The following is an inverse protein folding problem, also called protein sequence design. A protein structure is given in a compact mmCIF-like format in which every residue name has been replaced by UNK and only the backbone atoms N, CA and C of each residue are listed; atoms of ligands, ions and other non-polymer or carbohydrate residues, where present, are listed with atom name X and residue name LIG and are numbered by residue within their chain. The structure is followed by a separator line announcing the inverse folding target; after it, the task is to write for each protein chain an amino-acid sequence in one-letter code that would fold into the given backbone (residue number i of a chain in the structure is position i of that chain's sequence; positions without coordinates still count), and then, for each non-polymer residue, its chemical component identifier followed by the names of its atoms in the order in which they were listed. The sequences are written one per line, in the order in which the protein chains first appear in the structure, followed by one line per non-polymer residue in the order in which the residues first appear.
data_IF_832306093693
#
_entry.id   IF_832306093693
#
_cell.length_a   1.000
_cell.length_b   1.000
_cell.length_c   1.000
_cell.angle_alpha   90.00
_cell.angle_beta   90.00
_cell.angle_gamma   90.00
#
_symmetry.space_group_name_H-M   'P 1'
#
loop_
_entity.id
_entity.type
_entity.pdbx_description
1 polymer ?
#
# COMPACT_ATOMS: atom_id res chain seq x y z
N UNK A 1 -38.81 -11.47 10.24
CA UNK A 1 -38.60 -10.09 9.31
C UNK A 1 -38.17 -9.00 10.46
N UNK A 2 -38.99 -8.86 11.71
CA UNK A 2 -38.33 -7.30 12.45
C UNK A 2 -37.14 -7.31 12.75
N UNK A 3 -36.72 -9.20 13.07
CA UNK A 3 -35.58 -9.50 14.26
C UNK A 3 -34.20 -9.58 13.19
N UNK A 4 -34.20 -9.80 12.21
CA UNK A 4 -33.24 -9.80 11.01
C UNK A 4 -32.82 -8.64 10.51
N UNK A 5 -34.31 -7.84 10.16
CA UNK A 5 -33.47 -6.08 10.02
C UNK A 5 -33.00 -5.46 10.82
N UNK A 6 -33.34 -5.70 12.82
CA UNK A 6 -33.22 -4.89 13.87
C UNK A 6 -31.19 -5.15 14.05
N UNK A 7 -30.85 -6.69 13.87
CA UNK A 7 -29.65 -7.26 13.34
C UNK A 7 -29.01 -6.61 12.87
N UNK A 8 -29.24 -6.69 11.31
CA UNK A 8 -28.84 -6.16 10.01
C UNK A 8 -28.60 -4.43 10.40
N UNK A 9 -29.21 -3.67 10.85
CA UNK A 9 -29.22 -2.39 11.16
C UNK A 9 -27.86 -2.20 12.18
N UNK A 10 -28.25 -3.11 13.53
CA UNK A 10 -26.87 -2.83 14.51
C UNK A 10 -25.66 -3.42 14.39
N UNK A 11 -25.73 -4.95 13.30
CA UNK A 11 -24.43 -4.61 12.55
C UNK A 11 -24.06 -3.91 11.69
N UNK A 12 -24.68 -2.94 11.21
CA UNK A 12 -24.28 -1.79 9.68
C UNK A 12 -23.90 -0.87 10.70
N UNK A 13 -24.52 -0.29 12.26
CA UNK A 13 -24.21 0.26 12.98
C UNK A 13 -22.56 0.39 13.69
N UNK A 14 -22.65 -0.99 13.86
CA UNK A 14 -20.94 -1.19 14.46
C UNK A 14 -20.29 -0.94 13.11
N UNK A 15 -20.28 -1.45 12.54
CA UNK A 15 -19.35 -1.68 11.50
C UNK A 15 -19.03 0.31 10.51
N UNK A 16 -19.70 1.17 10.77
CA UNK A 16 -20.11 2.83 10.76
C UNK A 16 -19.28 3.23 11.90
N UNK A 17 -19.02 2.77 13.04
CA UNK A 17 -18.76 3.32 13.77
C UNK A 17 -17.41 3.12 14.03
N UNK A 18 -17.08 1.64 13.77
CA UNK A 18 -15.41 1.08 13.35
C UNK A 18 -15.08 1.69 11.99
N UNK A 19 -15.80 2.26 11.17
CA UNK A 19 -15.22 2.41 9.59
C UNK A 19 -14.66 4.29 10.22
N UNK A 20 -15.36 4.96 10.69
CA UNK A 20 -15.02 6.11 11.52
C UNK A 20 -14.18 6.21 12.20
N UNK A 21 -13.90 4.97 13.23
CA UNK A 21 -12.82 4.96 14.30
C UNK A 21 -11.68 4.87 13.63
N UNK A 22 -11.55 3.84 12.07
CA UNK A 22 -10.53 3.24 11.35
C UNK A 22 -10.02 4.53 10.71
N UNK A 23 -11.09 5.47 10.31
CA UNK A 23 -10.77 6.71 9.15
C UNK A 23 -10.24 8.01 9.95
N UNK A 24 -10.73 8.43 11.65
CA UNK A 24 -9.98 8.82 12.47
C UNK A 24 -8.44 8.32 12.98
N UNK A 25 -8.45 7.21 13.00
CA UNK A 25 -6.81 6.61 13.64
C UNK A 25 -6.09 6.57 12.43
N UNK A 26 -6.23 6.65 11.08
CA UNK A 26 -5.21 7.01 9.88
C UNK A 26 -5.61 8.36 9.65
N UNK A 27 -6.19 9.46 10.01
CA UNK A 27 -6.33 10.71 9.62
C UNK A 27 -5.08 11.41 10.97
N UNK A 28 -5.31 10.96 11.96
CA UNK A 28 -5.32 11.40 13.21
C UNK A 28 -3.39 12.23 13.17
N UNK A 29 -2.82 11.20 12.11
CA UNK A 29 -1.12 11.20 12.04
C UNK A 29 -0.52 10.58 13.45
N UNK A 30 0.61 9.84 13.79
CA UNK A 30 1.17 9.89 14.61
C UNK A 30 1.46 10.77 15.32
N UNK A 31 0.66 12.25 15.02
CA UNK A 31 0.87 13.43 15.53
C UNK A 31 0.92 13.48 17.56
N UNK A 32 1.35 12.74 18.47
CA UNK A 32 1.75 12.53 19.26
C UNK A 32 2.24 11.64 19.64
N UNK A 33 3.13 11.25 20.31
CA UNK A 33 3.83 10.29 20.87
C UNK A 33 3.53 9.46 22.01
N UNK A 34 3.05 8.35 21.69
CA UNK A 34 3.31 7.13 22.45
C UNK A 34 4.84 6.54 21.89
N UNK A 35 5.65 6.58 22.80
CA UNK A 35 7.14 5.74 22.54
C UNK A 35 6.21 4.24 22.24
N UNK A 36 6.01 3.77 21.10
CA UNK A 36 5.57 2.80 20.57
C UNK A 36 7.34 1.38 20.89
N UNK A 37 7.20 0.58 22.10
CA UNK A 37 8.20 0.17 22.63
C UNK A 37 9.14 -0.24 21.19
N UNK A 38 10.14 -0.32 20.57
CA UNK A 38 11.04 -0.86 19.34
C UNK A 38 10.28 -2.29 18.86
N UNK A 39 10.22 -2.56 18.01
CA UNK A 39 9.63 -4.09 17.51
C UNK A 39 10.85 -4.93 17.51
N UNK A 40 10.34 -5.88 18.68
CA UNK A 40 11.60 -7.18 18.66
C UNK A 40 11.57 -8.05 18.05
N UNK A 41 10.57 -8.12 17.01
CA UNK A 41 10.28 -9.44 15.96
C UNK A 41 10.28 -8.30 14.86
N UNK A 42 10.68 -8.63 12.74
CA UNK A 42 10.45 -8.40 12.16
C UNK A 42 9.22 -8.17 11.12
N UNK A 43 9.14 -6.69 10.56
CA UNK A 43 7.73 -6.74 9.88
C UNK A 43 7.20 -7.58 8.62
N UNK A 44 6.53 -8.43 8.11
CA UNK A 44 5.99 -8.74 7.31
C UNK A 44 5.78 -7.49 6.24
N UNK A 45 6.51 -7.53 5.47
CA UNK A 45 6.58 -6.85 4.35
C UNK A 45 6.05 -6.56 2.75
N UNK A 46 5.12 -6.36 2.35
CA UNK A 46 4.76 -6.23 1.17
C UNK A 46 4.80 -4.51 0.71
N UNK A 47 5.50 -5.07 -0.81
CA UNK A 47 6.10 -4.07 -2.11
C UNK A 47 5.23 -3.80 -2.65
N UNK A 48 4.52 -2.95 -3.10
CA UNK A 48 3.70 -3.23 -4.50
C UNK A 48 4.52 -2.59 -5.43
N UNK A 49 5.48 -3.52 -6.53
CA UNK A 49 5.93 -2.62 -7.78
C UNK A 49 4.99 -1.77 -8.83
N UNK A 50 5.55 -0.64 -9.40
CA UNK A 50 4.56 -0.14 -10.55
C UNK A 50 5.70 -0.37 -11.94
N UNK A 51 5.36 -0.44 -12.95
CA UNK A 51 6.34 -0.52 -14.13
C UNK A 51 7.11 0.60 -14.20
N UNK A 52 8.66 0.02 -14.79
CA UNK A 52 9.10 0.90 -15.55
C UNK A 52 9.99 1.84 -13.90
N UNK A 53 9.89 3.11 -13.96
CA UNK A 53 10.76 3.81 -13.49
C UNK A 53 9.87 3.64 -11.88
N UNK A 54 8.62 3.41 -11.50
CA UNK A 54 8.42 3.04 -10.06
C UNK A 54 8.53 2.20 -10.08
N UNK A 55 9.17 0.85 -10.57
CA UNK A 55 10.07 -0.25 -9.89
C UNK A 55 11.48 0.77 -9.34
N UNK A 56 11.93 1.62 -10.13
CA UNK A 56 13.60 1.76 -10.44
C UNK A 56 12.92 2.77 -8.29
N UNK A 57 11.86 3.54 -8.41
CA UNK A 57 12.13 4.58 -7.57
C UNK A 57 11.99 3.51 -6.11
N UNK A 58 11.03 2.37 -6.25
CA UNK A 58 10.42 1.69 -4.98
C UNK A 58 11.83 0.98 -4.89
N UNK A 59 12.62 0.04 -5.31
CA UNK A 59 13.84 -0.83 -5.65
C UNK A 59 14.77 -0.12 -4.63
N UNK A 60 15.12 1.41 -4.86
CA UNK A 60 15.89 2.39 -4.39
C UNK A 60 15.49 2.36 -3.11
N UNK A 61 14.11 2.75 -2.75
CA UNK A 61 13.70 3.00 -1.08
C UNK A 61 13.92 1.63 -0.32
N UNK A 62 13.39 0.40 -1.01
CA UNK A 62 13.81 -1.24 -0.17
C UNK A 62 15.30 -1.13 0.00
N UNK A 63 16.10 -0.93 -0.95
CA UNK A 63 17.86 -0.93 -0.64
C UNK A 63 18.06 -0.36 0.49
N UNK A 64 17.76 0.77 0.68
CA UNK A 64 17.66 1.21 2.20
C UNK A 64 17.40 0.97 3.41
N UNK A 65 15.86 0.35 3.04
CA UNK A 65 15.09 -0.76 4.68
C UNK A 65 16.30 -1.59 4.67
N UNK A 66 16.40 -1.96 6.33
CA UNK A 66 16.89 -2.85 7.28
C UNK A 66 16.41 -4.08 7.18
N UNK A 67 17.03 -5.24 5.98
CA UNK A 67 16.30 -6.36 5.69
C UNK A 67 16.14 -7.14 6.97
N UNK A 68 16.79 -7.43 8.18
CA UNK A 68 16.28 -8.01 9.47
C UNK A 68 15.18 -7.42 10.11
N UNK A 69 15.09 -6.01 9.97
CA UNK A 69 13.64 -5.43 10.77
C UNK A 69 12.61 -5.54 9.73
N UNK A 70 12.87 -5.79 8.23
CA UNK A 70 11.48 -5.69 6.95
C UNK A 70 11.41 -6.91 6.31
N UNK A 71 11.19 -8.01 7.22
CA UNK A 71 11.16 -9.41 6.30
C UNK A 71 10.13 -10.41 6.96
N UNK A 72 9.29 -11.61 6.13
CA UNK A 72 10.08 -11.72 4.97
C UNK A 72 9.52 -10.50 3.67
N UNK A 73 9.89 -9.79 2.52
CA UNK A 73 9.72 -9.07 1.49
C UNK A 73 8.68 -9.58 0.71
N UNK A 74 7.24 -9.53 0.55
CA UNK A 74 6.65 -9.69 -0.89
C UNK A 74 6.58 -8.89 -1.78
N UNK A 75 7.07 -8.89 -2.75
CA UNK A 75 7.29 -8.43 -4.30
C UNK A 75 5.76 -8.33 -4.92
N UNK A 76 4.47 -7.67 -4.61
CA UNK A 76 3.71 -7.72 -5.48
C UNK A 76 4.10 -7.02 -7.06
N UNK A 77 3.86 -7.69 -8.07
CA UNK A 77 3.89 -7.29 -9.45
C UNK A 77 3.27 -7.65 -10.11
N UNK A 78 2.51 -6.48 -11.59
CA UNK A 78 1.93 -6.92 -12.64
C UNK A 78 1.97 -8.05 -12.90
N UNK A 79 1.02 -9.16 -14.01
CA UNK A 79 1.53 -10.27 -14.77
C UNK A 79 2.57 -10.02 -16.04
N UNK A 80 1.96 -9.04 -16.35
CA UNK A 80 2.84 -8.46 -17.34
C UNK A 80 3.77 -7.80 -17.64
N UNK A 81 4.79 -7.43 -16.06
CA UNK A 81 5.45 -6.79 -16.38
C UNK A 81 6.99 -7.53 -15.66
N UNK A 82 7.69 -8.51 -16.84
CA UNK A 82 8.44 -8.96 -16.58
C UNK A 82 9.71 -8.47 -16.28
N UNK A 83 10.00 -7.03 -16.55
CA UNK A 83 11.43 -5.99 -15.99
C UNK A 83 11.20 -6.00 -15.14
N UNK A 84 10.12 -5.75 -13.91
CA UNK A 84 10.69 -5.44 -12.39
C UNK A 84 10.63 -7.25 -11.86
N UNK A 85 10.22 -8.19 -12.32
CA UNK A 85 10.54 -9.21 -11.35
C UNK A 85 12.03 -9.51 -11.58
N UNK A 86 12.71 -9.57 -12.95
CA UNK A 86 14.42 -9.75 -12.83
C UNK A 86 14.97 -8.10 -12.52
N UNK A 87 14.67 -6.90 -11.92
CA UNK A 87 15.43 -5.83 -10.85
C UNK A 87 15.16 -6.49 -9.72
N UNK A 88 13.99 -7.05 -9.40
CA UNK A 88 13.58 -7.16 -7.90
C UNK A 88 14.87 -8.56 -7.63
N UNK A 89 15.03 -9.43 -8.39
CA UNK A 89 15.86 -10.56 -8.04
C UNK A 89 17.30 -10.21 -8.32
N UNK A 90 17.59 -9.30 -9.23
CA UNK A 90 18.98 -8.81 -9.05
C UNK A 90 19.10 -8.02 -7.75
N UNK A 91 18.31 -7.27 -7.43
CA UNK A 91 18.24 -7.05 -5.89
C UNK A 91 18.35 -7.25 -4.55
N UNK A 92 17.41 -8.20 -4.67
CA UNK A 92 17.91 -9.18 -3.38
C UNK A 92 18.67 -10.31 -3.39
N UNK A 93 19.39 -10.53 -4.79
CA UNK A 93 21.16 -11.18 -4.76
C UNK A 93 21.86 -10.56 -4.25
N UNK A 94 21.96 -8.71 -4.49
CA UNK A 94 22.98 -8.04 -4.26
C UNK A 94 23.09 -8.00 -2.81
N UNK A 95 21.79 -7.99 -1.93
CA UNK A 95 21.27 -7.99 -0.46
C UNK A 95 21.65 -8.59 -0.35
N UNK A 96 21.29 -10.26 -0.49
CA UNK A 96 21.63 -11.85 0.10
C UNK A 96 21.80 -12.31 -0.57
N UNK A 97 23.55 -12.86 -1.25
CA UNK A 97 23.88 -13.55 -2.28
C UNK A 97 23.43 -15.00 -2.02
N UNK A 98 23.83 -15.59 -1.00
CA UNK A 98 23.10 -16.93 -0.37
C UNK A 98 22.05 -17.32 -0.57
N UNK A 99 21.26 -17.76 -0.96
CA UNK A 99 19.99 -18.55 -1.53
C UNK A 99 19.14 -18.71 -0.22
N UNK A 100 19.95 -19.90 0.46
CA UNK A 100 19.34 -20.37 1.24
C UNK A 100 18.50 -19.42 3.07
N UNK A 101 19.43 -18.01 2.42
CA UNK A 101 18.96 -16.72 3.34
C UNK A 101 18.26 -15.89 3.24
N UNK A 102 17.72 -15.83 1.76
CA UNK A 102 16.76 -15.33 0.74
C UNK A 102 15.18 -15.06 1.71
N UNK A 103 15.37 -13.95 1.94
CA UNK A 103 13.84 -14.00 2.64
C UNK A 103 12.65 -13.09 2.05
N UNK A 104 12.72 -13.34 0.51
CA UNK A 104 11.61 -12.84 0.00
C UNK A 104 11.08 -13.70 -1.06
N UNK A 105 9.58 -13.04 -1.41
CA UNK A 105 8.64 -14.14 -2.74
C UNK A 105 8.16 -12.81 -3.22
N UNK A 106 8.00 -12.96 -4.50
CA UNK A 106 7.20 -12.88 -5.66
C UNK A 106 6.25 -13.32 -5.91
N UNK A 107 4.94 -12.19 -5.95
CA UNK A 107 3.60 -12.54 -6.18
C UNK A 107 3.31 -11.70 -7.49
N UNK A 108 2.36 -12.33 -8.70
CA UNK A 108 1.96 -11.71 -9.44
C UNK A 108 0.39 -11.34 -9.39
N UNK A 109 -0.02 -10.01 -10.19
CA UNK A 109 -1.47 -10.05 -9.61
C UNK A 109 -2.02 -9.49 -11.24
N UNK A 110 -3.28 -9.25 -12.07
CA UNK A 110 -3.64 -8.99 -13.05
C UNK A 110 -3.73 -7.28 -12.94
N UNK A 111 -3.20 -6.53 -14.27
CA UNK A 111 -2.82 -5.27 -13.77
C UNK A 111 -4.46 -4.33 -14.18
N UNK A 112 -4.66 -3.70 -13.53
CA UNK A 112 -5.81 -2.91 -12.95
C UNK A 112 -6.34 -1.75 -14.28
N UNK A 113 -5.21 -1.54 -14.64
CA UNK A 113 -5.84 -1.30 -15.78
C UNK A 113 -4.43 -1.15 -17.37
N UNK A 114 -4.74 -1.32 -18.25
CA UNK A 114 -3.77 -1.18 -19.42
C UNK A 114 -3.86 -0.01 -20.11
N UNK A 115 -2.62 0.24 -20.99
CA UNK A 115 -1.86 1.81 -21.82
C UNK A 115 -3.02 1.88 -22.51
N UNK A 116 -4.02 2.83 -22.69
CA UNK A 116 -5.30 3.24 -23.57
C UNK A 116 -6.11 3.10 -22.99
N UNK A 117 -6.52 2.02 -21.94
CA UNK A 117 -7.93 1.71 -21.80
C UNK A 117 -8.95 2.97 -21.43
N UNK A 118 -10.02 2.63 -21.05
CA UNK A 118 -11.27 4.05 -21.36
C UNK A 118 -11.47 3.66 -19.25
N UNK A 119 -11.63 5.11 -18.99
CA UNK A 119 -11.97 5.41 -17.82
C UNK A 119 -13.13 4.07 -16.88
N UNK A 120 -13.97 4.11 -17.61
CA UNK A 120 -15.25 2.87 -17.09
C UNK A 120 -14.87 1.15 -17.27
N UNK A 121 -14.04 1.05 -18.28
CA UNK A 121 -13.72 -0.59 -18.40
C UNK A 121 -12.11 -0.50 -17.33
N UNK A 122 -11.55 0.60 -17.30
CA UNK A 122 -10.49 0.71 -15.78
C UNK A 122 -11.33 0.44 -14.55
N UNK A 123 -12.44 0.65 -14.33
CA UNK A 123 -13.08 0.31 -13.24
C UNK A 123 -13.33 -0.82 -12.91
N UNK A 124 -13.91 -2.20 -14.19
CA UNK A 124 -14.33 -3.03 -14.34
C UNK A 124 -12.49 -3.83 -13.48
N UNK A 125 -11.66 -3.97 -14.78
CA UNK A 125 -10.59 -4.70 -14.66
C UNK A 125 -9.79 -4.23 -12.96
N UNK A 126 -10.26 -3.07 -12.26
CA UNK A 126 -9.97 -2.69 -11.15
C UNK A 126 -10.90 -3.96 -9.92
N UNK A 127 -12.03 -3.79 -10.22
CA UNK A 127 -12.53 -4.74 -9.42
C UNK A 127 -11.93 -6.05 -9.86
N UNK A 128 -12.27 -6.91 -10.38
CA UNK A 128 -11.40 -8.13 -10.82
C UNK A 128 -10.34 -8.00 -10.45
N UNK A 129 -9.15 -7.50 -10.23
CA UNK A 129 -7.92 -6.83 -9.48
C UNK A 129 -8.27 -7.13 -8.34
N UNK A 130 -9.15 -6.37 -7.72
CA UNK A 130 -9.41 -6.27 -6.19
C UNK A 130 -9.59 -8.06 -5.73
N UNK A 131 -10.80 -8.23 -6.23
CA UNK A 131 -11.20 -9.98 -5.73
C UNK A 131 -10.16 -10.88 -5.43
N UNK A 132 -8.78 -10.66 -6.97
CA UNK A 132 -7.69 -11.19 -6.89
C UNK A 132 -6.79 -11.35 -5.81
N UNK A 133 -6.79 -9.48 -5.28
CA UNK A 133 -6.11 -9.40 -4.16
C UNK A 133 -6.23 -9.93 -3.06
N UNK A 134 -7.74 -10.10 -2.48
CA UNK A 134 -8.48 -10.27 -0.95
C UNK A 134 -7.37 -12.10 -0.82
N UNK A 135 -7.66 -13.01 -1.72
CA UNK A 135 -6.59 -13.83 -1.20
C UNK A 135 -5.31 -13.85 -0.59
N UNK A 136 -4.20 -13.34 -1.46
CA UNK A 136 -3.22 -12.61 -1.15
C UNK A 136 -3.42 -11.85 -0.03
N UNK A 137 -3.00 -11.00 0.19
CA UNK A 137 -3.03 -9.81 0.81
C UNK A 137 -4.12 -10.79 2.59
N UNK A 138 -4.43 -11.30 2.35
CA UNK A 138 -5.38 -12.12 3.67
C UNK A 138 -4.17 -13.19 4.14
N UNK A 139 -3.91 -14.01 2.82
CA UNK A 139 -2.80 -15.35 3.62
C UNK A 139 -1.66 -14.48 3.71
N UNK A 140 -0.79 -13.68 2.86
CA UNK A 140 0.20 -12.75 2.91
C UNK A 140 0.24 -12.43 4.74
N UNK A 141 -0.61 -11.74 5.30
CA UNK A 141 -0.81 -10.60 6.39
C UNK A 141 0.29 -9.39 6.97
N UNK A 142 0.55 -8.95 5.93
CA UNK A 142 1.27 -7.51 5.27
C UNK A 142 1.31 -6.89 7.18
N UNK A 143 2.44 -6.66 7.86
CA UNK A 143 2.76 -5.78 9.03
C UNK A 143 2.80 -4.37 8.49
N UNK A 144 3.11 -3.95 6.84
CA UNK A 144 3.47 -2.88 6.19
C UNK A 144 3.46 -2.99 4.69
N UNK A 145 2.63 -2.23 4.30
CA UNK A 145 2.53 -2.47 2.75
C UNK A 145 2.99 -0.82 2.18
N UNK A 146 4.20 -0.95 1.43
CA UNK A 146 4.95 -0.22 0.79
C UNK A 146 4.40 0.01 -0.92
N UNK A 147 4.44 1.36 -1.34
CA UNK A 147 3.98 1.61 -3.16
C UNK A 147 4.40 2.40 -3.07
N UNK A 148 4.41 2.59 -4.51
CA UNK A 148 4.98 3.91 -5.04
C UNK A 148 3.81 3.84 -6.35
N UNK A 149 3.00 4.35 -6.39
CA UNK A 149 1.43 4.29 -7.55
C UNK A 149 1.89 3.98 -8.92
N UNK A 150 1.23 2.85 -10.02
CA UNK A 150 0.69 2.99 -10.63
C UNK A 150 -0.70 2.15 -10.36
N UNK A 151 -1.77 2.17 -10.65
CA UNK A 151 -3.10 1.53 -10.85
C UNK A 151 -3.55 0.78 -9.66
N UNK A 152 -2.30 -0.51 -10.05
CA UNK A 152 -2.31 -1.57 -9.56
C UNK A 152 -2.11 -1.43 -7.88
N UNK A 153 -1.79 -0.67 -7.58
CA UNK A 153 -1.37 -0.50 -5.60
C UNK A 153 -2.74 -0.12 -5.11
N UNK A 154 -3.93 0.15 -5.94
CA UNK A 154 -4.95 0.58 -5.37
C UNK A 154 -5.80 -0.69 -4.59
N UNK A 155 -6.10 -1.47 -5.62
CA UNK A 155 -6.68 -2.86 -4.88
C UNK A 155 -6.16 -3.30 -4.09
N UNK A 156 -4.87 -3.17 -3.52
CA UNK A 156 -3.88 -3.66 -2.78
C UNK A 156 -4.52 -2.74 -1.76
N UNK A 157 -4.25 -1.79 -1.67
CA UNK A 157 -4.19 -0.86 -0.07
C UNK A 157 -5.78 -0.88 0.48
N UNK A 158 -6.66 -0.53 -1.03
CA UNK A 158 -8.31 -0.86 -0.35
C UNK A 158 -8.61 -2.48 -0.13
N UNK A 159 -7.86 -3.16 -0.88
CA UNK A 159 -8.10 -4.84 0.19
C UNK A 159 -7.47 -4.95 1.86
N UNK A 160 -5.81 -4.30 1.94
CA UNK A 160 -5.69 -3.94 3.29
C UNK A 160 -6.23 -3.33 4.24
N UNK A 161 -7.05 -2.10 3.66
CA UNK A 161 -8.12 -1.05 4.41
C UNK A 161 -9.02 -1.92 5.17
N UNK A 162 -9.82 -2.57 3.98
CA UNK A 162 -11.31 -3.90 4.26
C UNK A 162 -10.82 -5.05 5.42
N UNK A 163 -9.59 -5.12 5.01
CA UNK A 163 -8.84 -6.39 6.06
C UNK A 163 -8.60 -5.50 7.55
N UNK A 164 -8.53 -4.42 7.33
CA UNK A 164 -8.57 -3.77 9.32
C UNK A 164 -9.48 -3.45 9.59
N UNK A 165 -10.82 -2.94 8.53
CA UNK A 165 -12.26 -2.41 9.03
C UNK A 165 -12.77 -3.89 9.76
N UNK A 166 -12.71 -5.27 8.66
CA UNK A 166 -13.03 -6.47 9.22
C UNK A 166 -12.55 -7.90 10.17
N UNK A 167 -11.55 -6.41 11.32
CA UNK A 167 -10.64 -7.07 12.00
C UNK A 167 -9.89 -8.54 11.95
N UNK A 168 -9.71 -8.66 10.45
CA UNK A 168 -8.81 -10.17 9.79
C UNK A 168 -7.22 -9.24 9.84
N UNK A 169 -6.94 -8.15 10.09
CA UNK A 169 -5.63 -7.94 9.85
C UNK A 169 -5.25 -6.24 10.58
N UNK A 170 -5.83 -6.11 11.64
CA UNK A 170 -5.48 -4.97 12.16
C UNK A 170 -4.40 -4.08 12.35
N UNK A 171 -2.94 -4.83 12.88
CA UNK A 171 -1.49 -3.99 12.39
C UNK A 171 -1.61 -4.21 11.18
N UNK A 172 -1.75 -4.31 10.34
CA UNK A 172 -0.99 -3.59 8.73
C UNK A 172 -1.36 -2.34 8.50
N UNK A 173 0.16 -1.50 8.15
CA UNK A 173 0.04 0.00 8.19
C UNK A 173 0.81 0.25 6.47
N UNK A 174 0.06 1.03 5.90
CA UNK A 174 0.01 1.28 4.46
C UNK A 174 0.91 2.71 4.20
N UNK A 175 2.05 2.84 3.52
CA UNK A 175 2.70 3.53 3.58
C UNK A 175 2.87 4.17 1.29
N UNK A 176 1.95 5.20 1.79
CA UNK A 176 2.27 4.95 0.19
C UNK A 176 3.12 6.74 0.09
N UNK A 177 3.75 6.56 -1.24
CA UNK A 177 5.08 7.51 -1.58
C UNK A 177 4.65 7.85 -3.10
N UNK A 178 4.00 8.88 -3.23
CA UNK A 178 3.85 9.73 -4.74
C UNK A 178 5.20 9.91 -5.19
N UNK A 179 5.03 9.08 -6.70
CA UNK A 179 5.97 9.18 -7.98
C UNK A 179 6.68 10.64 -7.70
N UNK A 180 8.45 11.04 -7.73
CA UNK A 180 9.12 11.64 -8.05
C UNK A 180 8.63 12.83 -9.63
N UNK A 181 8.06 11.83 -10.60
CA UNK A 181 7.81 12.90 -11.89
C UNK A 181 6.37 13.23 -11.52
N UNK A 182 5.81 13.66 -10.35
CA UNK A 182 4.39 14.11 -9.88
C UNK A 182 5.08 15.78 -9.15
N UNK A 183 5.04 16.69 -9.97
CA UNK A 183 5.90 17.78 -9.16
C UNK A 183 4.38 19.03 -8.76
N UNK A 184 3.45 18.49 -9.27
CA UNK A 184 2.39 19.72 -9.70
C UNK A 184 1.00 19.43 -9.08
N UNK A 185 1.12 18.09 -8.90
CA UNK A 185 -0.49 17.15 -8.91
C UNK A 185 -0.08 16.06 -8.25
N UNK A 186 -1.09 15.19 -7.62
CA UNK A 186 -1.18 14.03 -7.20
C UNK A 186 -1.45 13.10 -8.13
N UNK A 187 -1.37 11.95 -8.48
CA UNK A 187 -1.46 11.13 -9.03
C UNK A 187 -3.31 10.75 -8.88
N UNK A 188 -4.32 9.71 -9.67
CA UNK A 188 -5.27 9.54 -9.48
C UNK A 188 -5.11 8.99 -8.25
N UNK A 189 -4.34 7.26 -8.29
CA UNK A 189 -4.13 6.45 -6.95
C UNK A 189 -3.85 7.14 -5.70
N UNK A 190 -2.61 8.43 -6.20
CA UNK A 190 -2.73 9.02 -4.70
C UNK A 190 -3.60 10.05 -4.13
N UNK A 191 -4.56 10.47 -5.57
CA UNK A 191 -6.09 10.75 -4.55
C UNK A 191 -7.06 9.75 -4.06
N UNK A 192 -6.88 9.11 -4.45
CA UNK A 192 -7.91 7.82 -3.59
C UNK A 192 -7.47 7.22 -2.76
N UNK A 193 -5.87 7.00 -2.69
CA UNK A 193 -5.20 6.44 -1.25
C UNK A 193 -4.95 7.20 -0.22
N UNK A 194 -5.32 8.63 -0.22
CA UNK A 194 -4.70 9.68 0.25
C UNK A 194 -5.67 9.75 1.87
N UNK A 195 -6.90 9.09 1.63
CA UNK A 195 -7.90 9.01 2.61
C UNK A 195 -7.44 8.52 3.29
N UNK A 196 -7.46 6.84 3.20
CA UNK A 196 -7.32 5.14 3.30
C UNK A 196 -5.87 4.86 3.80
N UNK A 197 -4.48 4.95 3.53
CA UNK A 197 -3.09 5.21 3.92
C UNK A 197 -2.85 5.70 5.20
N UNK A 198 -2.29 4.89 6.11
CA UNK A 198 -1.38 5.19 7.22
C UNK A 198 -0.41 6.24 7.41
N UNK A 199 0.34 6.24 6.16
CA UNK A 199 1.60 7.51 6.00
C UNK A 199 1.76 7.55 4.52
N UNK A 200 1.12 8.86 4.06
CA UNK A 200 1.53 9.46 2.79
C UNK A 200 2.90 10.74 2.49
N UNK A 201 3.29 10.06 1.75
CA UNK A 201 5.03 10.96 1.39
C UNK A 201 4.48 11.64 -0.02
N UNK A 202 5.22 12.42 -0.21
CA UNK A 202 5.13 13.54 -1.27
C UNK A 202 6.92 13.70 -1.49
N UNK A 203 7.55 13.80 -2.87
CA UNK A 203 8.60 14.45 -2.87
C UNK A 203 8.95 15.94 -3.17
N UNK A 204 7.89 16.90 -3.30
CA UNK A 204 8.04 17.88 -3.91
C UNK A 204 7.81 18.86 -2.82
N UNK A 205 8.01 20.08 -2.29
CA UNK A 205 7.11 20.73 -1.38
C UNK A 205 6.13 21.58 -1.98
N UNK A 206 6.20 21.72 -3.55
CA UNK A 206 4.75 22.65 -4.04
C UNK A 206 3.60 21.44 -4.20
N UNK A 207 4.10 20.04 -3.99
CA UNK A 207 2.76 19.25 -3.45
C UNK A 207 2.64 19.43 -2.83
N UNK A 208 3.46 19.35 -1.45
CA UNK A 208 3.08 19.19 -0.09
C UNK A 208 2.38 20.69 0.03
N UNK A 209 2.60 21.73 -0.16
CA UNK A 209 1.49 22.48 0.38
C UNK A 209 0.24 22.64 -0.04
N UNK A 210 0.12 22.22 -1.52
CA UNK A 210 -1.53 21.92 -2.01
C UNK A 210 -2.17 20.28 -0.86
N UNK A 211 -1.42 19.45 -1.07
CA UNK A 211 -1.75 18.49 -0.64
C UNK A 211 -2.60 18.49 1.57
N UNK A 212 -1.16 19.42 1.99
CA UNK A 212 -1.58 19.38 2.70
C UNK A 212 -3.03 20.51 2.94
N UNK A 213 -3.19 20.85 2.30
CA UNK A 213 -4.96 21.45 2.34
C UNK A 213 -5.90 20.16 2.93
N UNK A 214 -5.82 19.12 1.94
CA UNK A 214 -7.10 18.39 2.45
C UNK A 214 -6.39 17.40 3.65
N UNK A 215 -4.98 17.33 3.62
CA UNK A 215 -4.60 16.37 4.76
C UNK A 215 -3.45 16.59 5.91
N UNK A 216 -3.05 17.17 6.82
CA UNK A 216 -2.15 17.80 7.66
C UNK A 216 -0.71 16.86 7.93
N UNK A 217 -0.72 15.55 8.01
CA UNK A 217 0.50 14.70 7.95
C UNK A 217 1.08 14.07 6.91
N UNK A 218 1.08 14.86 5.57
CA UNK A 218 1.49 14.33 4.84
C UNK A 218 2.96 14.58 5.19
N UNK A 219 3.60 13.76 4.84
CA UNK A 219 5.53 14.09 4.80
C UNK A 219 5.90 14.46 3.69
N UNK A 220 7.01 15.00 3.61
CA UNK A 220 7.76 15.53 2.26
C UNK A 220 9.09 15.05 2.57
N UNK A 221 10.15 14.21 1.73
CA UNK A 221 11.52 14.04 1.73
C UNK A 221 12.24 14.72 0.99
N UNK A 222 11.67 15.01 0.08
CA UNK A 222 13.02 16.01 -1.07
C UNK A 222 13.18 14.78 -1.78
N UNK A 223 14.37 15.10 -2.22
CA UNK A 223 15.10 14.02 -3.37
C UNK A 223 15.27 12.96 -2.42
N UNK A 224 14.75 11.80 -2.51
CA UNK A 224 15.38 10.61 -2.01
C UNK A 224 16.68 10.13 -2.60
#
# INVERSE_FOLDING_TARGET
MAFLSSLLLFVGGLLLVRLVQLLVSVRRGQGSAAVTPPRTVPARTMIVLGSGGHTAEMLRIVERLDGGRYSPRQYVVASTDKTSVVKVLESEILRQPDPEKQTYEIITIPRSRDVHQSYVSSAVTTVLALLHCVPIVLKARPELILTNGPGTCVPVCLVAFLARLLFLNTKCRVVFIESFCRVRSLSLSGRILLYIVDMFVVQWPELLEKTSTTRQDVRCFGRL
#
